data_IF_352713308527
#
_entry.id   IF_352713308527
#
_cell.length_a   1.000
_cell.length_b   1.000
_cell.length_c   1.000
_cell.angle_alpha   90.00
_cell.angle_beta   90.00
_cell.angle_gamma   90.00
#
_symmetry.space_group_name_H-M   'P 1'
#
loop_
_entity.id
_entity.type
_entity.pdbx_description
1 polymer ?
#
# COMPACT_ATOMS: atom_id res chain seq x y z
N UNK A 1 -14.06 -23.31 -23.27
CA UNK A 1 -13.64 -24.41 -21.81
C UNK A 1 -15.34 -25.51 -22.31
N UNK A 2 -15.43 -27.14 -22.18
CA UNK A 2 -16.78 -27.36 -21.78
C UNK A 2 -17.25 -27.80 -20.73
N UNK A 3 -18.47 -28.02 -20.22
CA UNK A 3 -19.34 -27.84 -19.08
C UNK A 3 -19.24 -29.08 -18.20
N UNK A 4 -18.20 -29.98 -18.32
CA UNK A 4 -17.74 -30.91 -17.56
C UNK A 4 -16.02 -30.52 -16.89
N UNK A 5 -15.86 -29.45 -17.32
CA UNK A 5 -14.20 -28.83 -16.78
C UNK A 5 -14.74 -27.76 -16.24
N UNK A 6 -15.96 -27.08 -16.01
CA UNK A 6 -16.17 -26.26 -15.47
C UNK A 6 -17.12 -26.71 -13.96
N UNK A 7 -18.02 -27.71 -14.59
CA UNK A 7 -18.54 -28.61 -13.23
C UNK A 7 -17.40 -28.57 -11.86
N UNK A 8 -16.34 -29.68 -12.62
CA UNK A 8 -15.26 -29.65 -11.81
C UNK A 8 -14.35 -28.95 -11.07
N UNK A 9 -14.42 -27.89 -11.71
CA UNK A 9 -14.13 -26.17 -11.60
C UNK A 9 -14.64 -25.97 -10.18
N UNK A 10 -16.03 -25.77 -10.12
CA UNK A 10 -16.92 -25.91 -9.03
C UNK A 10 -16.80 -26.26 -8.07
N UNK A 11 -17.06 -27.56 -8.22
CA UNK A 11 -16.61 -28.48 -7.34
C UNK A 11 -15.66 -28.39 -6.33
N UNK A 12 -14.62 -28.04 -6.87
CA UNK A 12 -12.93 -27.89 -6.39
C UNK A 12 -13.06 -26.60 -5.28
N UNK A 13 -13.35 -25.31 -6.49
CA UNK A 13 -13.36 -24.47 -5.75
C UNK A 13 -14.98 -24.10 -4.26
N UNK A 14 -15.82 -24.88 -4.57
CA UNK A 14 -16.55 -25.55 -3.21
C UNK A 14 -15.62 -26.32 -1.81
N UNK A 15 -14.70 -27.11 -2.58
CA UNK A 15 -13.72 -27.76 -1.48
C UNK A 15 -12.78 -26.59 -0.71
N UNK A 16 -12.63 -25.30 -1.27
CA UNK A 16 -11.39 -24.22 -1.03
C UNK A 16 -12.18 -23.22 -0.75
N UNK A 17 -13.40 -22.43 -0.61
CA UNK A 17 -13.71 -22.03 -0.18
C UNK A 17 -14.98 -21.82 1.14
N UNK A 18 -15.31 -20.92 1.74
CA UNK A 18 -16.39 -21.05 3.12
C UNK A 18 -17.39 -21.06 3.22
N UNK A 19 -17.56 -20.08 1.82
CA UNK A 19 -19.04 -20.11 1.61
C UNK A 19 -19.56 -21.09 -0.03
N UNK A 20 -20.99 -20.37 -0.61
CA UNK A 20 -20.91 -20.52 -1.73
C UNK A 20 -20.87 -19.66 -2.43
N UNK A 21 -20.91 -18.36 -2.20
CA UNK A 21 -20.99 -17.31 -2.92
C UNK A 21 -19.04 -16.96 -3.29
N UNK A 22 -18.52 -17.16 -2.03
CA UNK A 22 -17.13 -17.04 -1.95
C UNK A 22 -16.48 -18.50 -3.39
N UNK A 23 -16.87 -19.27 -3.48
CA UNK A 23 -16.78 -20.43 -4.51
C UNK A 23 -17.02 -19.97 -6.06
N UNK A 24 -18.00 -19.39 -5.73
CA UNK A 24 -18.39 -18.77 -7.41
C UNK A 24 -17.79 -17.42 -7.88
N UNK A 25 -16.79 -16.85 -6.65
CA UNK A 25 -15.97 -15.72 -7.40
C UNK A 25 -14.73 -16.41 -7.15
N UNK A 26 -14.37 -17.22 -6.64
CA UNK A 26 -12.95 -17.95 -6.83
C UNK A 26 -12.92 -18.76 -8.11
N UNK A 27 -14.21 -19.11 -8.63
CA UNK A 27 -14.29 -19.74 -9.94
C UNK A 27 -14.20 -18.81 -10.97
N UNK A 28 -14.82 -17.44 -11.14
CA UNK A 28 -14.87 -16.59 -11.55
C UNK A 28 -13.29 -15.38 -11.95
N UNK A 29 -12.72 -15.62 -10.88
CA UNK A 29 -10.89 -15.07 -10.63
C UNK A 29 -10.40 -16.11 -11.43
N UNK A 30 -10.69 -17.34 -10.99
CA UNK A 30 -9.72 -18.61 -11.52
C UNK A 30 -9.65 -18.28 -13.49
N UNK A 31 -10.78 -17.74 -13.98
CA UNK A 31 -11.14 -18.00 -15.13
C UNK A 31 -10.92 -16.45 -16.12
N UNK A 32 -10.79 -15.66 -15.50
CA UNK A 32 -10.11 -13.96 -15.74
C UNK A 32 -8.51 -14.33 -15.32
N UNK A 33 -7.97 -15.02 -14.79
CA UNK A 33 -6.93 -15.27 -14.86
C UNK A 33 -6.29 -16.34 -16.03
N UNK A 34 -7.28 -17.11 -16.26
CA UNK A 34 -6.51 -18.21 -17.34
C UNK A 34 -6.87 -17.71 -18.98
N UNK A 35 -7.64 -16.54 -18.76
CA UNK A 35 -7.92 -15.59 -19.98
C UNK A 35 -6.87 -14.47 -20.09
N UNK A 36 -6.66 -13.87 -19.07
CA UNK A 36 -5.32 -13.16 -19.01
C UNK A 36 -4.29 -13.62 -19.30
N UNK A 37 -3.69 -15.53 -18.91
CA UNK A 37 -3.32 -16.16 -19.59
C UNK A 37 -2.98 -16.89 -21.16
N UNK A 38 -4.16 -16.58 -21.53
CA UNK A 38 -4.48 -17.84 -22.86
C UNK A 38 -4.46 -18.87 -22.35
N UNK A 39 -4.57 -19.32 -21.13
CA UNK A 39 -4.66 -21.06 -20.43
C UNK A 39 -5.96 -21.13 -19.97
N UNK A 40 -6.08 -23.16 -20.72
CA UNK A 40 -7.27 -23.31 -20.04
C UNK A 40 -6.93 -24.60 -19.43
N UNK A 41 -5.79 -25.44 -19.51
CA UNK A 41 -5.09 -26.47 -18.90
C UNK A 41 -5.38 -26.96 -17.21
N UNK A 42 -6.73 -28.06 -16.93
CA UNK A 42 -7.09 -27.83 -15.69
C UNK A 42 -5.95 -28.35 -14.77
N UNK A 43 -4.62 -28.68 -15.00
CA UNK A 43 -3.87 -28.64 -14.23
C UNK A 43 -3.36 -26.97 -13.31
N UNK A 44 -2.89 -26.52 -14.63
CA UNK A 44 -2.98 -25.17 -14.32
C UNK A 44 -4.07 -24.15 -13.82
N UNK A 45 -5.35 -24.41 -13.99
CA UNK A 45 -6.75 -23.83 -13.16
C UNK A 45 -6.81 -24.05 -11.97
N UNK A 46 -6.38 -25.85 -11.34
CA UNK A 46 -6.83 -25.78 -10.29
C UNK A 46 -5.52 -25.62 -9.52
N UNK A 47 -4.28 -24.88 -10.11
CA UNK A 47 -3.33 -24.51 -9.62
C UNK A 47 -3.15 -23.17 -9.04
N UNK A 48 -3.39 -22.49 -9.71
CA UNK A 48 -4.22 -21.18 -10.30
C UNK A 48 -5.29 -21.02 -8.72
N UNK A 49 -6.33 -21.67 -8.97
CA UNK A 49 -7.36 -21.86 -7.87
C UNK A 49 -7.08 -22.01 -6.59
N UNK A 50 -6.05 -23.01 -6.02
CA UNK A 50 -5.39 -23.00 -5.26
C UNK A 50 -4.69 -21.67 -4.46
N UNK A 51 -4.08 -20.74 -5.42
CA UNK A 51 -3.13 -20.01 -5.05
C UNK A 51 -3.94 -18.76 -4.42
N UNK A 52 -5.45 -18.49 -5.22
CA UNK A 52 -6.37 -17.71 -5.26
C UNK A 52 -7.13 -17.78 -3.81
N UNK A 53 -7.19 -18.95 -3.51
CA UNK A 53 -8.04 -19.57 -2.18
C UNK A 53 -7.17 -18.96 -1.03
N UNK A 54 -5.75 -19.80 -1.39
CA UNK A 54 -5.02 -19.30 -0.54
C UNK A 54 -4.56 -17.98 0.07
N UNK A 55 -4.81 -17.10 -1.21
CA UNK A 55 -4.52 -15.68 -1.12
C UNK A 55 -5.94 -15.17 -0.14
N UNK A 56 -7.06 -15.23 -0.97
CA UNK A 56 -8.20 -15.15 0.06
C UNK A 56 -8.36 -15.02 1.59
N UNK A 57 -7.77 -16.34 1.73
CA UNK A 57 -7.84 -17.51 2.68
C UNK A 57 -6.94 -15.94 4.30
N UNK A 58 -5.67 -15.40 3.66
CA UNK A 58 -4.62 -15.12 4.38
C UNK A 58 -5.06 -13.58 4.84
N UNK A 59 -5.68 -13.24 3.36
CA UNK A 59 -6.79 -11.65 3.63
C UNK A 59 -7.26 -12.15 4.23
N UNK A 60 -7.98 -12.63 4.46
CA UNK A 60 -9.40 -12.81 5.82
C UNK A 60 -8.93 -12.70 6.81
N UNK A 61 -7.76 -13.79 7.24
CA UNK A 61 -7.12 -13.68 8.68
C UNK A 61 -6.69 -12.84 8.88
N UNK A 62 -5.77 -11.95 8.04
CA UNK A 62 -5.66 -10.38 8.36
C UNK A 62 -6.08 -9.33 8.49
N UNK A 63 -7.35 -9.44 7.96
CA UNK A 63 -8.95 -8.38 8.21
C UNK A 63 -9.76 -8.88 9.48
N UNK A 64 -9.81 -10.16 9.72
CA UNK A 64 -10.32 -10.61 11.03
C UNK A 64 -9.52 -10.23 12.39
N UNK A 65 -7.82 -10.10 12.21
CA UNK A 65 -7.21 -9.59 13.24
C UNK A 65 -7.07 -8.24 13.54
N UNK A 66 -7.49 -7.50 12.31
CA UNK A 66 -7.58 -6.05 12.91
C UNK A 66 -9.10 -5.68 13.37
N UNK A 67 -10.52 -6.38 12.78
CA UNK A 67 -11.60 -5.89 12.95
C UNK A 67 -11.63 -6.72 14.59
N UNK A 68 -10.68 -7.50 15.08
CA UNK A 68 -10.64 -7.87 16.29
C UNK A 68 -10.06 -7.39 17.22
N UNK A 69 -8.50 -6.23 16.36
CA UNK A 69 -7.96 -5.27 17.05
C UNK A 69 -8.91 -4.00 17.47
N UNK A 70 -9.68 -3.81 16.94
CA UNK A 70 -10.78 -2.31 16.62
C UNK A 70 -11.60 -2.82 17.69
N UNK A 71 -12.52 -4.27 17.70
CA UNK A 71 -13.25 -4.53 18.49
C UNK A 71 -13.34 -4.79 20.22
N UNK A 72 -11.50 -4.59 19.90
CA UNK A 72 -10.91 -4.59 21.45
C UNK A 72 -10.98 -3.40 22.30
N UNK A 73 -11.11 -2.27 21.18
CA UNK A 73 -10.87 -0.85 21.57
C UNK A 73 -12.20 -0.29 21.91
N UNK A 74 -13.36 -0.75 22.05
CA UNK A 74 -14.19 -0.77 22.52
C UNK A 74 -14.29 1.12 23.42
N UNK A 75 -14.94 1.96 23.27
CA UNK A 75 -15.07 3.05 23.93
C UNK A 75 -15.34 3.01 25.51
N UNK A 76 -15.47 1.90 26.16
CA UNK A 76 -16.04 2.22 27.64
C UNK A 76 -15.36 1.63 28.68
N UNK A 77 -13.51 1.76 28.35
CA UNK A 77 -12.47 1.50 29.63
C UNK A 77 -11.36 2.36 28.85
N UNK A 78 -11.14 3.61 29.58
CA UNK A 78 -9.68 4.03 29.86
C UNK A 78 -8.10 3.79 29.44
N UNK A 79 -8.60 3.54 27.66
CA UNK A 79 -7.41 3.89 27.01
C UNK A 79 -7.43 5.07 25.78
N UNK A 80 -7.32 6.18 26.51
CA UNK A 80 -6.47 7.18 26.30
C UNK A 80 -5.27 7.21 26.43
N UNK A 81 -4.18 6.05 26.41
CA UNK A 81 -2.96 5.88 26.21
C UNK A 81 -2.19 6.14 25.03
N UNK A 82 -2.10 7.37 24.37
CA UNK A 82 -0.87 7.60 23.57
C UNK A 82 -1.31 6.97 21.83
N UNK A 83 -1.97 7.36 21.36
CA UNK A 83 -1.82 7.02 19.97
C UNK A 83 -2.07 8.44 19.78
N UNK A 84 -0.95 9.47 20.28
CA UNK A 84 -0.80 10.83 19.68
C UNK A 84 0.28 10.65 18.77
N UNK A 85 -0.77 10.95 17.26
CA UNK A 85 -0.24 11.32 16.39
C UNK A 85 0.60 12.26 16.65
N UNK A 86 1.82 11.55 15.92
CA UNK A 86 3.11 12.39 16.06
C UNK A 86 3.32 14.03 15.88
N UNK A 87 3.50 14.00 16.75
CA UNK A 87 3.50 15.48 16.99
C UNK A 87 4.44 15.88 15.84
N UNK A 88 4.29 16.14 14.56
CA UNK A 88 4.97 16.64 14.00
C UNK A 88 5.79 17.87 14.44
N UNK A 89 7.17 17.96 13.94
CA UNK A 89 8.00 18.91 14.87
C UNK A 89 7.61 19.98 14.09
N UNK A 90 7.62 21.34 15.24
CA UNK A 90 7.25 22.38 14.78
C UNK A 90 7.87 23.24 13.85
N UNK A 91 9.29 22.68 13.34
CA UNK A 91 10.38 22.98 12.52
C UNK A 91 9.81 23.02 10.75
N UNK A 92 8.46 21.54 10.78
CA UNK A 92 8.28 21.44 9.49
C UNK A 92 6.74 21.98 9.29
N UNK A 93 6.40 22.56 10.13
CA UNK A 93 5.45 23.78 10.01
C UNK A 93 5.94 25.09 8.84
N UNK A 94 6.95 25.58 9.49
CA UNK A 94 7.49 26.80 9.20
C UNK A 94 8.43 26.46 7.59
N UNK A 95 8.58 24.98 7.14
CA UNK A 95 8.72 25.34 6.02
C UNK A 95 7.72 25.49 5.12
N UNK A 96 7.84 26.16 3.42
CA UNK A 96 6.94 25.95 2.74
C UNK A 96 5.88 25.30 1.96
N UNK A 97 4.75 24.64 1.74
CA UNK A 97 3.72 23.69 1.43
C UNK A 97 4.63 22.62 0.50
N UNK A 98 5.50 23.13 -0.16
CA UNK A 98 5.87 22.34 -1.30
C UNK A 98 7.23 21.79 -0.78
N UNK A 99 7.87 21.99 0.23
CA UNK A 99 9.27 21.31 0.87
C UNK A 99 8.24 20.70 1.87
N UNK A 100 7.17 20.55 2.47
CA UNK A 100 7.19 19.66 3.45
C UNK A 100 6.18 18.21 2.79
N UNK A 101 5.05 18.85 1.43
CA UNK A 101 4.95 17.60 0.71
C UNK A 101 6.22 17.26 0.59
N UNK A 102 7.23 17.16 -0.27
CA UNK A 102 8.04 16.20 -0.82
C UNK A 102 8.83 15.59 0.54
N UNK A 103 8.96 16.21 1.79
CA UNK A 103 9.68 15.70 2.70
C UNK A 103 8.56 14.98 3.27
N UNK A 104 7.58 15.10 4.01
CA UNK A 104 6.40 14.11 4.50
C UNK A 104 6.44 12.68 3.19
N UNK A 105 6.49 12.49 1.79
CA UNK A 105 6.68 11.33 1.30
C UNK A 105 7.71 10.58 1.28
N UNK A 106 8.61 11.36 1.27
CA UNK A 106 10.52 10.73 1.54
C UNK A 106 10.24 10.07 2.97
N UNK A 107 9.57 10.69 4.39
CA UNK A 107 9.75 9.93 5.69
C UNK A 107 8.62 8.67 5.30
N UNK A 108 7.73 8.61 4.33
CA UNK A 108 6.68 7.83 4.37
C UNK A 108 7.66 6.66 3.25
N UNK A 109 8.84 7.10 2.70
CA UNK A 109 10.04 6.36 1.72
C UNK A 109 9.51 6.04 0.55
N UNK A 110 8.83 6.88 0.06
CA UNK A 110 8.36 6.71 -1.59
C UNK A 110 9.64 7.08 -2.29
N UNK A 111 9.90 6.81 -3.21
CA UNK A 111 11.41 6.89 -4.13
C UNK A 111 11.22 7.90 -4.52
N UNK A 112 12.07 8.67 -5.50
CA UNK A 112 12.20 10.02 -5.94
C UNK A 112 11.15 9.62 -7.17
N UNK A 113 11.25 9.13 -7.83
CA UNK A 113 10.44 8.67 -8.82
C UNK A 113 8.63 8.96 -8.90
N UNK A 114 8.47 7.84 -7.49
CA UNK A 114 7.07 8.07 -7.52
C UNK A 114 6.66 9.52 -6.82
N UNK A 115 7.80 9.92 -6.07
CA UNK A 115 7.43 11.53 -5.56
C UNK A 115 7.35 12.12 -7.10
N UNK A 116 8.05 12.37 -8.11
CA UNK A 116 7.90 12.92 -9.10
C UNK A 116 6.40 12.69 -9.59
N UNK A 117 6.12 11.78 -9.53
CA UNK A 117 4.85 11.19 -10.48
C UNK A 117 3.56 11.67 -9.44
N UNK A 118 3.56 11.64 -8.13
CA UNK A 118 2.54 12.05 -7.28
C UNK A 118 2.26 13.69 -7.33
N UNK A 119 3.54 13.90 -7.03
CA UNK A 119 3.62 15.90 -7.65
C UNK A 119 3.69 16.42 -8.65
N UNK A 120 3.80 16.08 -9.54
CA UNK A 120 3.55 16.32 -11.12
C UNK A 120 5.10 17.00 -11.02
N UNK A 121 6.36 16.95 -10.98
CA UNK A 121 7.77 17.27 -11.16
C UNK A 121 8.23 16.78 -11.80
N UNK A 122 9.29 17.60 -12.64
CA UNK A 122 10.26 17.51 -13.26
C UNK A 122 11.30 16.91 -12.31
N UNK A 123 12.36 16.43 -12.99
CA UNK A 123 13.91 15.80 -12.50
C UNK A 123 14.46 17.06 -11.59
N UNK A 124 14.44 18.39 -12.29
CA UNK A 124 15.17 19.77 -12.41
C UNK A 124 13.82 20.26 -10.92
N UNK A 125 12.75 20.22 -11.07
CA UNK A 125 12.23 20.83 -9.42
C UNK A 125 12.15 20.24 -8.42
N UNK A 126 12.20 18.52 -8.66
CA UNK A 126 12.63 18.07 -7.62
C UNK A 126 13.84 17.76 -6.62
N UNK A 127 15.13 18.04 -7.88
CA UNK A 127 16.64 18.36 -7.56
C UNK A 127 16.57 19.01 -6.52
N UNK A 128 15.74 20.78 -6.98
CA UNK A 128 15.81 21.83 -6.46
C UNK A 128 15.30 21.81 -4.92
N UNK A 129 13.75 21.21 -4.94
CA UNK A 129 13.50 20.97 -3.56
C UNK A 129 14.13 20.12 -2.96
N UNK A 130 14.80 19.33 -3.14
CA UNK A 130 15.55 18.42 -2.34
C UNK A 130 16.76 19.22 -1.67
N UNK A 131 17.58 19.61 -2.41
CA UNK A 131 18.42 20.57 -2.04
C UNK A 131 18.13 21.91 -0.92
N UNK A 132 17.16 22.72 -0.99
CA UNK A 132 16.34 23.02 -0.30
C UNK A 132 15.80 22.75 0.89
N UNK A 133 15.45 21.68 1.18
CA UNK A 133 15.47 20.82 1.85
C UNK A 133 16.63 20.19 2.84
N UNK A 134 17.53 19.95 2.16
CA UNK A 134 19.04 20.16 3.02
C UNK A 134 19.27 21.18 3.89
N UNK A 135 18.88 22.15 2.94
CA UNK A 135 19.77 23.87 3.60
C UNK A 135 18.99 23.93 4.66
N UNK A 136 17.29 23.23 4.57
CA UNK A 136 16.11 24.00 5.69
C UNK A 136 17.11 23.04 6.98
N UNK A 137 17.24 21.92 6.90
CA UNK A 137 17.72 20.55 7.36
C UNK A 137 18.99 21.10 8.15
N UNK A 138 19.94 21.82 7.53
CA UNK A 138 21.49 21.97 7.78
C UNK A 138 21.25 23.92 8.32
N UNK A 139 20.08 24.47 8.73
CA UNK A 139 19.52 25.82 9.45
C UNK A 139 19.24 25.40 10.28
N UNK A 140 18.31 24.13 11.44
CA UNK A 140 17.82 24.05 12.12
C UNK A 140 19.13 24.11 13.09
N UNK A 141 18.54 24.23 14.52
CA UNK A 141 19.05 24.60 16.18
C UNK A 141 19.72 23.53 16.27
N UNK A 142 21.16 22.90 16.71
CA UNK A 142 21.62 21.65 17.39
C UNK A 142 20.54 20.76 17.83
N UNK A 143 19.91 21.52 19.04
CA UNK A 143 19.08 20.56 19.52
C UNK A 143 17.70 20.46 18.83
N UNK A 144 17.09 21.04 18.01
CA UNK A 144 15.78 20.23 17.56
C UNK A 144 16.45 19.84 16.21
N UNK A 145 17.91 19.60 16.17
CA UNK A 145 18.83 18.33 15.35
C UNK A 145 18.75 17.42 16.02
N UNK A 146 19.37 17.07 17.25
CA UNK A 146 19.38 16.02 17.92
C UNK A 146 18.39 15.45 18.40
N UNK A 147 16.93 16.06 19.17
CA UNK A 147 15.55 15.66 18.79
C UNK A 147 14.96 14.98 17.77
N UNK A 148 15.58 15.53 17.02
CA UNK A 148 14.90 14.83 15.48
C UNK A 148 15.25 13.46 15.10
N UNK A 149 16.85 13.61 15.68
CA UNK A 149 17.37 12.25 14.90
C UNK A 149 17.30 11.27 16.38
N UNK A 150 17.16 11.97 17.70
CA UNK A 150 16.56 10.75 18.33
C UNK A 150 15.10 10.41 18.43
N UNK A 151 14.19 10.65 18.07
CA UNK A 151 12.96 10.15 17.51
C UNK A 151 12.87 9.36 16.47
N UNK A 152 13.92 9.75 15.38
CA UNK A 152 14.02 8.89 13.93
C UNK A 152 14.21 7.43 14.44
N UNK A 153 15.08 7.39 15.47
CA UNK A 153 16.31 6.23 16.53
C UNK A 153 14.86 5.47 17.05
N UNK A 154 14.28 5.76 17.81
CA UNK A 154 13.14 5.27 18.47
C UNK A 154 11.92 4.50 17.85
N UNK A 155 11.90 5.61 16.56
CA UNK A 155 10.64 4.78 15.74
C UNK A 155 11.27 3.89 14.61
N UNK A 156 10.67 2.97 14.72
CA UNK A 156 11.27 1.94 13.17
C UNK A 156 10.38 2.61 12.34
N UNK A 157 10.33 3.13 11.43
CA UNK A 157 9.85 4.42 10.63
C UNK A 157 8.67 3.54 10.33
N UNK A 158 6.92 4.02 10.50
CA UNK A 158 5.57 3.88 10.44
C UNK A 158 5.53 2.49 9.98
N UNK A 159 6.03 0.90 9.76
CA UNK A 159 5.78 0.43 8.57
C UNK A 159 5.58 -1.01 9.09
N UNK A 160 4.60 -1.37 9.19
CA UNK A 160 4.18 -2.79 10.06
C UNK A 160 5.49 -3.70 9.98
N UNK A 161 5.80 -4.06 11.57
CA UNK A 161 6.52 -4.62 12.04
C UNK A 161 6.51 -6.77 11.02
N UNK A 162 5.07 -6.48 10.77
CA UNK A 162 4.21 -7.69 10.12
C UNK A 162 5.00 -8.19 8.41
N UNK A 163 5.17 -6.96 8.15
CA UNK A 163 5.54 -6.81 6.15
C UNK A 163 7.14 -6.88 6.42
N UNK A 164 7.79 -8.11 5.63
CA UNK A 164 9.12 -7.86 4.89
C UNK A 164 9.17 -6.98 4.42
N UNK A 165 9.40 -5.76 4.29
CA UNK A 165 9.34 -4.46 3.77
C UNK A 165 10.39 -4.27 2.55
N UNK A 166 11.67 -4.71 2.91
CA UNK A 166 12.71 -4.95 1.40
C UNK A 166 12.26 -5.71 0.34
N UNK A 167 11.48 -7.20 0.90
CA UNK A 167 10.77 -7.70 -0.26
C UNK A 167 9.72 -7.09 -1.34
N UNK A 168 8.25 -6.31 -0.31
CA UNK A 168 7.53 -5.88 -1.00
C UNK A 168 7.88 -4.87 -1.49
N UNK A 169 8.99 -3.95 -1.34
CA UNK A 169 9.62 -3.07 -1.98
C UNK A 169 10.35 -3.28 -3.27
N UNK A 170 10.79 -4.79 -3.53
CA UNK A 170 11.72 -4.90 -4.67
C UNK A 170 10.68 -5.51 -5.43
N UNK A 171 9.43 -6.47 -5.19
CA UNK A 171 8.41 -6.59 -5.92
C UNK A 171 7.42 -5.39 -6.45
N UNK A 172 7.20 -4.45 -5.92
CA UNK A 172 6.55 -3.18 -6.03
C UNK A 172 7.37 -2.25 -7.25
N UNK A 173 8.52 -2.33 -6.71
CA UNK A 173 10.01 -1.62 -7.63
C UNK A 173 10.10 -2.38 -9.52
N UNK A 174 9.82 -3.92 -8.97
CA UNK A 174 9.66 -4.93 -10.12
C UNK A 174 8.49 -4.84 -11.27
N UNK A 175 7.50 -4.46 -10.31
CA UNK A 175 6.26 -4.33 -10.71
C UNK A 175 5.74 -3.00 -11.47
N UNK A 176 6.31 -2.08 -10.93
CA UNK A 176 6.53 -0.48 -11.89
C UNK A 176 7.30 -1.06 -13.27
N UNK A 177 8.29 -1.51 -13.52
CA UNK A 177 9.15 -1.80 -14.36
C UNK A 177 9.69 -0.59 -14.87
N UNK A 178 10.17 0.46 -14.18
CA UNK A 178 11.00 1.24 -14.38
C UNK A 178 9.90 2.44 -14.87
N UNK A 179 8.51 2.41 -15.25
CA UNK A 179 7.61 3.10 -15.58
C UNK A 179 7.31 4.39 -14.32
N UNK A 180 6.78 5.52 -14.69
CA UNK A 180 6.18 6.23 -14.04
C UNK A 180 4.62 5.86 -12.90
N UNK A 181 4.96 5.90 -11.77
CA UNK A 181 3.74 5.40 -10.99
C UNK A 181 3.83 5.14 -9.88
N UNK A 182 2.96 5.29 -8.55
CA UNK A 182 2.68 4.85 -7.87
C UNK A 182 2.89 3.22 -7.31
N UNK A 183 3.59 2.70 -6.61
CA UNK A 183 3.26 1.43 -5.93
C UNK A 183 3.38 0.90 -4.82
N UNK A 184 2.22 0.80 -4.15
CA UNK A 184 2.47 0.52 -2.10
C UNK A 184 1.55 -0.55 -2.35
N UNK A 185 1.26 -0.82 -0.56
CA UNK A 185 0.55 -2.17 -0.25
C UNK A 185 -0.83 -1.39 0.53
N UNK A 186 -1.96 -1.94 0.62
CA UNK A 186 -2.40 -2.20 1.70
C UNK A 186 -2.36 -2.45 2.89
N UNK A 187 -3.29 -2.23 4.15
CA UNK A 187 -2.42 -2.79 5.62
C UNK A 187 -2.80 -4.06 5.51
N UNK A 188 -3.09 -5.07 4.48
CA UNK A 188 -3.39 -6.33 4.80
C UNK A 188 -2.27 -7.00 3.64
N UNK A 189 -1.15 -6.31 3.27
CA UNK A 189 -0.15 -6.36 1.89
C UNK A 189 -0.81 -6.83 0.86
N UNK A 190 -2.10 -6.40 0.15
CA UNK A 190 -1.56 -6.29 -1.08
C UNK A 190 -0.94 -5.23 -1.62
N UNK A 191 -0.49 -5.96 -3.18
CA UNK A 191 0.43 -5.11 -3.84
C UNK A 191 -0.64 -4.21 -5.10
N UNK A 192 -0.07 -3.02 -4.59
CA UNK A 192 -1.34 -1.59 -5.79
C UNK A 192 -0.33 -1.03 -6.29
N UNK A 193 -0.30 -1.00 -7.86
CA UNK A 193 0.27 -0.32 -8.66
C UNK A 193 -0.70 0.91 -9.35
N UNK A 194 -0.28 1.82 -9.24
CA UNK A 194 -1.31 3.18 -9.91
C UNK A 194 -0.15 3.50 -10.71
N UNK A 195 -0.57 3.57 -12.23
CA UNK A 195 0.11 4.12 -13.33
C UNK A 195 -0.41 5.09 -14.17
N UNK A 196 -2.04 5.50 -13.81
CA UNK A 196 -2.53 6.19 -14.58
C UNK A 196 -2.55 7.76 -13.28
N UNK A 197 -2.26 9.20 -13.86
CA UNK A 197 -2.22 10.15 -12.52
C UNK A 197 -4.01 10.09 -12.64
N UNK A 198 -4.46 10.29 -11.71
CA UNK A 198 -6.07 10.49 -11.30
C UNK A 198 -6.84 11.21 -12.27
N UNK A 199 -7.80 10.90 -12.54
CA UNK A 199 -8.76 12.15 -13.33
C UNK A 199 -8.55 13.72 -12.54
N UNK A 200 -8.63 14.28 -13.75
CA UNK A 200 -8.60 15.93 -13.23
C UNK A 200 -9.91 15.95 -12.23
N UNK A 201 -10.21 15.79 -11.17
CA UNK A 201 -11.22 15.93 -10.52
C UNK A 201 -11.40 18.07 -10.92
N UNK A 202 -12.35 18.02 -11.49
CA UNK A 202 -13.02 19.55 -12.00
C UNK A 202 -14.00 19.97 -10.65
N UNK A 203 -13.49 20.70 -9.90
CA UNK A 203 -14.04 21.28 -9.32
C UNK A 203 -15.90 21.62 -9.77
N UNK A 204 -17.09 21.10 -9.35
CA UNK A 204 -18.17 20.89 -9.51
C UNK A 204 -18.43 22.71 -8.60
N UNK A 205 -18.58 23.69 -8.94
CA UNK A 205 -19.19 24.77 -8.72
C UNK A 205 -20.54 24.24 -8.29
N UNK A 206 -21.02 24.59 -7.12
CA UNK A 206 -21.87 24.63 -6.33
C UNK A 206 -22.46 26.40 -7.35
N UNK A 207 -23.47 26.43 -7.62
CA UNK A 207 -24.65 27.60 -8.09
C UNK A 207 -24.53 28.65 -6.85
#
# INVERSE_FOLDING_TARGET
MDLETYRELRSQARRLARSAADAEDLVQDTLAAALAAGRADAPWLAGTMRNLAAMQARTAVRRRRREALVADDDPSGEATAGMESPAVPGWLHAWPARLRRVAVLALHGLSADEIRWILALSPEAFRQRLSRIRKALGELPPAARAESLAMAYVRDPARSVDLQFGLIRRRLRAALGGGAGLATHDVDGHLLVIRRPGHTWRPGGNG
#
